data_IF_614602148096
#
_entry.id   IF_614602148096
#
_cell.length_a   1.000
_cell.length_b   1.000
_cell.length_c   1.000
_cell.angle_alpha   90.00
_cell.angle_beta   90.00
_cell.angle_gamma   90.00
#
_symmetry.space_group_name_H-M   'P 1'
#
loop_
_entity.id
_entity.type
_entity.pdbx_description
1 polymer ?
#
# COMPACT_ATOMS: atom_id res chain seq x y z
N UNK A 1 32.86 1.66 -3.73
CA UNK A 1 32.36 0.22 -3.57
C UNK A 1 33.34 -0.30 -2.47
N UNK A 2 32.35 -0.21 -0.91
CA UNK A 2 33.34 -0.38 0.28
C UNK A 2 33.19 -2.22 0.09
N UNK A 3 34.70 -2.48 0.31
CA UNK A 3 34.67 -3.71 0.86
C UNK A 3 34.25 -4.02 1.97
N UNK A 4 33.33 -5.11 2.68
CA UNK A 4 33.01 -5.23 3.47
C UNK A 4 33.28 -7.35 3.92
N UNK A 5 34.75 -7.06 4.64
CA UNK A 5 34.77 -8.92 5.46
C UNK A 5 34.02 -9.13 6.29
N UNK A 6 33.36 -10.21 5.58
CA UNK A 6 32.93 -11.48 6.23
C UNK A 6 33.48 -11.93 7.04
N UNK A 7 32.96 -12.34 8.43
CA UNK A 7 33.06 -12.84 10.11
C UNK A 7 33.59 -14.72 9.49
N UNK A 8 34.89 -14.79 9.96
CA UNK A 8 35.36 -15.77 9.79
C UNK A 8 34.49 -16.97 10.75
N UNK A 9 33.86 -18.12 10.09
CA UNK A 9 32.93 -19.31 10.84
C UNK A 9 33.45 -20.24 11.19
N UNK A 10 33.65 -21.21 12.37
CA UNK A 10 34.50 -22.16 12.56
C UNK A 10 33.32 -23.46 12.49
N UNK A 11 34.32 -24.26 11.69
CA UNK A 11 32.85 -25.69 11.77
C UNK A 11 32.77 -26.24 12.55
N UNK A 12 31.57 -26.70 12.88
CA UNK A 12 30.60 -27.33 13.90
C UNK A 12 30.92 -26.55 15.25
N UNK A 13 31.09 -24.95 14.97
CA UNK A 13 30.07 -24.07 16.25
C UNK A 13 29.75 -23.04 14.81
N UNK A 14 28.39 -23.10 15.17
CA UNK A 14 27.90 -22.29 14.59
C UNK A 14 26.81 -21.25 15.86
N UNK A 15 26.23 -20.29 15.16
CA UNK A 15 25.15 -19.73 15.85
C UNK A 15 25.74 -18.61 17.23
N UNK A 16 26.88 -18.42 17.19
CA UNK A 16 27.85 -17.90 18.61
C UNK A 16 27.62 -16.28 18.27
N UNK A 17 26.46 -15.82 17.26
CA UNK A 17 26.11 -14.53 17.23
C UNK A 17 25.12 -14.35 17.51
N UNK A 18 24.69 -13.22 18.93
CA UNK A 18 23.93 -13.35 19.82
C UNK A 18 23.09 -12.44 19.06
N UNK A 19 21.69 -12.25 18.09
CA UNK A 19 20.80 -10.98 17.48
C UNK A 19 19.49 -11.18 18.34
N UNK A 20 19.29 -10.00 18.27
CA UNK A 20 17.82 -9.51 18.96
C UNK A 20 16.94 -9.44 17.65
N UNK A 21 15.44 -10.58 18.14
CA UNK A 21 14.69 -10.13 16.97
C UNK A 21 14.00 -9.36 16.96
N UNK A 22 14.14 -8.88 15.80
CA UNK A 22 12.60 -7.28 16.03
C UNK A 22 11.64 -7.57 16.38
N UNK A 23 11.05 -6.85 16.86
CA UNK A 23 9.39 -7.47 17.19
C UNK A 23 8.78 -7.95 15.75
N UNK A 24 8.13 -8.47 16.27
CA UNK A 24 6.94 -9.80 15.19
C UNK A 24 5.98 -9.16 14.77
N UNK A 25 5.29 -7.76 15.45
CA UNK A 25 3.90 -7.52 15.26
C UNK A 25 3.80 -6.48 13.68
N UNK A 26 4.21 -7.28 12.78
CA UNK A 26 4.51 -6.31 11.28
C UNK A 26 3.08 -6.90 10.27
N UNK A 27 2.04 -7.78 10.93
CA UNK A 27 0.60 -7.56 10.64
C UNK A 27 0.15 -6.28 9.95
N UNK A 28 0.38 -5.44 10.21
CA UNK A 28 -0.57 -3.97 9.43
C UNK A 28 0.35 -3.61 8.05
N UNK A 29 1.75 -3.52 8.56
CA UNK A 29 2.81 -3.30 7.19
C UNK A 29 2.68 -4.83 6.20
N UNK A 30 2.14 -5.76 6.61
CA UNK A 30 2.04 -6.63 5.93
C UNK A 30 1.22 -6.15 4.78
N UNK A 31 -0.17 -6.44 5.37
CA UNK A 31 -1.03 -5.87 4.90
C UNK A 31 -1.35 -4.61 4.00
N UNK A 32 -0.74 -4.13 4.50
CA UNK A 32 -0.56 -2.63 3.23
C UNK A 32 0.50 -3.31 2.30
N UNK A 33 1.53 -3.52 2.33
CA UNK A 33 2.57 -4.01 1.12
C UNK A 33 2.00 -4.90 0.58
N UNK A 34 1.18 -6.05 0.87
CA UNK A 34 0.19 -7.08 -0.16
C UNK A 34 -0.92 -6.32 -0.46
N UNK A 35 -1.54 -5.40 0.18
CA UNK A 35 -2.65 -4.78 -0.88
C UNK A 35 -1.90 -3.48 -2.27
N UNK A 36 -0.97 -3.61 -2.11
CA UNK A 36 -0.34 -2.58 -3.16
C UNK A 36 0.92 -2.84 -3.59
N UNK A 37 1.02 -4.21 -3.56
CA UNK A 37 1.94 -5.49 -4.74
C UNK A 37 1.32 -5.57 -5.73
N UNK A 38 0.75 -4.82 -6.54
CA UNK A 38 -0.35 -4.77 -8.02
C UNK A 38 -0.38 -3.90 -8.37
N UNK A 39 0.25 -4.07 -9.73
CA UNK A 39 0.08 -2.55 -10.20
C UNK A 39 -1.27 -1.69 -11.19
N UNK A 40 -2.39 -2.42 -10.68
CA UNK A 40 -3.55 -1.91 -10.73
C UNK A 40 -4.21 -1.75 -9.58
N UNK A 41 -4.24 -1.87 -8.51
CA UNK A 41 -4.62 -1.45 -7.05
C UNK A 41 -3.60 -0.31 -6.65
N UNK A 42 -1.99 -0.36 -7.05
CA UNK A 42 -0.68 0.92 -7.02
C UNK A 42 -1.60 1.80 -7.46
N UNK A 43 -1.92 1.91 -8.57
CA UNK A 43 -2.35 2.80 -9.48
C UNK A 43 -3.71 3.83 -9.05
N UNK A 44 -4.70 2.60 -8.68
CA UNK A 44 -5.89 3.54 -7.95
C UNK A 44 -5.81 3.83 -6.80
N UNK A 45 -4.87 3.66 -5.98
CA UNK A 45 -4.44 4.90 -5.12
C UNK A 45 -3.62 5.84 -5.25
N UNK A 46 -2.58 5.54 -6.44
CA UNK A 46 -2.08 7.04 -7.21
C UNK A 46 -3.21 8.04 -7.76
N UNK A 47 -4.07 7.51 -8.54
CA UNK A 47 -5.48 7.92 -8.75
C UNK A 47 -6.54 8.66 -7.71
N UNK A 48 -6.41 8.38 -6.66
CA UNK A 48 -7.23 8.66 -5.62
C UNK A 48 -6.75 9.57 -4.77
N UNK A 49 -5.43 9.66 -4.67
CA UNK A 49 -4.00 10.55 -3.90
C UNK A 49 -4.56 11.90 -4.89
N UNK A 50 -4.35 11.96 -6.17
CA UNK A 50 -4.01 13.02 -7.07
C UNK A 50 -5.35 13.63 -7.35
N UNK A 51 -6.98 13.07 -7.49
CA UNK A 51 -8.05 13.47 -7.28
C UNK A 51 -8.55 14.04 -5.81
N UNK A 52 -8.11 13.57 -4.98
CA UNK A 52 -8.26 14.44 -3.56
C UNK A 52 -9.74 14.33 -3.35
N UNK A 53 -10.60 13.53 -3.99
CA UNK A 53 -11.98 13.63 -3.47
C UNK A 53 -12.53 12.11 -3.69
N UNK A 54 -14.27 12.12 -3.12
CA UNK A 54 -14.55 10.90 -3.53
C UNK A 54 -14.62 10.69 -4.80
N UNK A 55 -14.44 9.52 -5.14
CA UNK A 55 -14.31 9.14 -6.64
C UNK A 55 -15.51 7.79 -6.80
N UNK A 56 -16.63 8.20 -7.60
CA UNK A 56 -17.51 7.02 -8.14
C UNK A 56 -16.92 5.41 -8.27
N UNK A 57 -17.60 4.22 -7.90
CA UNK A 57 -17.13 3.17 -8.74
C UNK A 57 -17.37 3.50 -10.44
N UNK A 58 -18.17 3.85 -10.49
CA UNK A 58 -18.42 3.65 -11.82
C UNK A 58 -17.45 4.93 -12.61
N UNK A 59 -16.50 5.61 -12.33
CA UNK A 59 -15.77 6.29 -12.38
C UNK A 59 -14.61 5.54 -12.53
N UNK A 60 -13.87 4.69 -11.70
CA UNK A 60 -13.07 3.70 -11.80
C UNK A 60 -13.17 3.06 -13.39
N UNK A 61 -14.51 2.21 -12.80
CA UNK A 61 -14.79 1.32 -14.41
C UNK A 61 -14.27 2.10 -15.54
N UNK A 62 -14.80 3.04 -15.41
CA UNK A 62 -14.56 3.86 -16.95
C UNK A 62 -12.94 4.29 -17.17
N UNK A 63 -12.37 4.61 -15.99
CA UNK A 63 -11.11 4.68 -16.01
C UNK A 63 -10.08 3.67 -16.69
N UNK A 64 -10.10 2.66 -15.63
CA UNK A 64 -9.29 0.95 -15.88
C UNK A 64 -9.81 0.50 -16.96
N UNK A 65 -10.94 0.35 -17.48
CA UNK A 65 -11.59 -0.18 -18.59
C UNK A 65 -11.82 -1.85 -17.94
N UNK A 66 -12.10 -1.70 -16.78
CA UNK A 66 -12.45 -3.09 -15.92
C UNK A 66 -13.61 -3.45 -15.59
N UNK A 67 -14.20 -4.53 -15.69
CA UNK A 67 -15.15 -4.83 -15.19
C UNK A 67 -16.06 -4.69 -13.21
N UNK A 68 -16.83 -4.04 -13.51
CA UNK A 68 -16.96 -3.70 -11.76
C UNK A 68 -16.83 -4.98 -10.75
N UNK A 69 -17.21 -5.86 -10.91
CA UNK A 69 -16.74 -7.04 -10.02
C UNK A 69 -14.79 -6.78 -10.09
N UNK A 70 -14.45 -6.87 -10.79
CA UNK A 70 -13.27 -6.48 -10.60
C UNK A 70 -12.59 -5.37 -10.12
N UNK A 71 -13.24 -4.13 -10.03
CA UNK A 71 -12.83 -2.86 -9.52
C UNK A 71 -13.07 -3.13 -7.88
N UNK A 72 -14.45 -3.58 -7.74
CA UNK A 72 -14.68 -4.19 -6.48
C UNK A 72 -13.77 -4.72 -5.69
N UNK A 73 -13.37 -5.64 -5.91
CA UNK A 73 -12.61 -7.00 -5.61
C UNK A 73 -11.16 -5.66 -5.16
N UNK A 74 -10.55 -4.98 -6.51
CA UNK A 74 -9.31 -4.30 -5.97
C UNK A 74 -10.05 -3.43 -5.06
N UNK A 75 -10.87 -2.53 -4.37
CA UNK A 75 -11.12 -1.64 -3.50
C UNK A 75 -11.23 -2.37 -2.30
N UNK A 76 -11.93 -3.23 -2.50
CA UNK A 76 -12.13 -4.35 -1.19
C UNK A 76 -10.34 -4.94 -0.06
N UNK A 77 -9.94 -5.02 -1.17
CA UNK A 77 -8.23 -5.48 -0.66
C UNK A 77 -7.58 -4.15 -0.03
N UNK A 78 -7.52 -3.12 -1.16
CA UNK A 78 -7.42 -2.02 -0.25
C UNK A 78 -7.95 -1.40 0.74
N UNK A 79 -9.49 -1.42 0.61
CA UNK A 79 -10.20 -0.67 2.42
C UNK A 79 -10.03 -1.87 3.63
N UNK A 80 -9.66 -3.14 3.15
CA UNK A 80 -9.31 -4.37 4.17
C UNK A 80 -8.02 -3.63 4.71
N UNK A 81 -7.49 -3.34 4.13
CA UNK A 81 -5.41 -3.05 4.21
C UNK A 81 -5.40 -1.56 5.02
N UNK A 82 -6.59 -0.72 5.41
CA UNK A 82 -6.91 0.45 6.05
C UNK A 82 -6.89 1.78 5.10
N UNK A 83 -6.47 1.45 3.66
CA UNK A 83 -6.21 2.21 2.74
C UNK A 83 -6.81 3.21 2.51
N UNK A 84 -8.28 2.78 1.96
CA UNK A 84 -9.29 3.55 1.40
C UNK A 84 -10.67 3.39 1.99
N UNK A 85 -11.23 4.38 2.36
CA UNK A 85 -12.60 4.29 2.48
C UNK A 85 -13.77 4.24 1.68
N UNK A 86 -15.10 3.60 2.02
CA UNK A 86 -16.25 3.85 1.18
C UNK A 86 -17.01 4.38 1.64
N UNK A 87 -17.87 5.20 0.99
CA UNK A 87 -18.98 5.61 1.28
C UNK A 87 -20.37 5.41 0.44
N UNK A 88 -21.59 4.64 0.86
CA UNK A 88 -22.72 4.58 -0.05
C UNK A 88 -23.44 6.22 -0.46
N UNK A 89 -23.80 5.92 -1.06
CA UNK A 89 -24.76 7.30 -1.29
C UNK A 89 -26.55 6.38 -2.22
N UNK A 90 -27.21 5.76 -1.32
CA UNK A 90 -28.08 5.37 -2.68
C UNK A 90 -27.37 3.55 -2.56
N UNK A 91 -27.73 4.33 -4.56
CA UNK A 91 -26.57 3.09 -5.45
C UNK A 91 -25.45 3.21 -5.55
N UNK A 92 -25.30 4.13 -5.07
CA UNK A 92 -23.53 4.47 -5.20
C UNK A 92 -22.53 4.25 -4.37
N UNK A 93 -21.56 3.78 -4.91
CA UNK A 93 -20.44 3.55 -3.79
C UNK A 93 -19.32 4.69 -4.16
N UNK A 94 -18.69 5.61 -3.43
CA UNK A 94 -18.09 6.47 -3.40
C UNK A 94 -16.48 6.14 -2.52
N UNK A 95 -15.31 6.25 -2.95
CA UNK A 95 -14.27 5.60 -2.53
C UNK A 95 -13.47 7.04 -2.65
N UNK A 96 -12.68 6.82 -1.38
CA UNK A 96 -11.34 7.99 -1.08
C UNK A 96 -10.09 7.06 -0.34
N UNK A 97 -9.34 7.67 -0.54
CA UNK A 97 -7.40 7.57 0.16
C UNK A 97 -7.81 8.41 1.91
N UNK A 98 -8.06 7.44 2.46
CA UNK A 98 -7.56 7.71 3.96
C UNK A 98 -7.34 8.95 4.30
N UNK A 99 -7.56 9.68 5.18
CA UNK A 99 -6.82 10.93 5.79
C UNK A 99 -6.24 10.37 6.75
N UNK A 100 -6.72 9.17 7.69
CA UNK A 100 -5.98 9.34 9.06
C UNK A 100 -5.05 7.97 8.62
N UNK A 101 -4.38 7.80 7.37
CA UNK A 101 -3.30 7.45 7.43
C UNK A 101 -1.69 7.15 8.29
N UNK A 102 -1.21 6.39 9.36
CA UNK A 102 -0.13 5.96 9.69
C UNK A 102 0.69 7.27 9.17
N UNK A 103 1.52 7.80 9.68
CA UNK A 103 2.69 8.43 8.94
C UNK A 103 3.35 7.92 8.52
N UNK A 104 3.84 6.21 8.32
CA UNK A 104 4.93 5.53 7.76
C UNK A 104 4.15 5.19 6.35
N UNK A 105 2.44 4.68 6.16
CA UNK A 105 2.09 4.71 5.25
C UNK A 105 1.90 5.92 4.29
N UNK A 106 1.96 6.49 4.64
CA UNK A 106 1.85 8.26 4.32
C UNK A 106 3.07 8.78 3.40
N UNK A 107 4.35 8.59 4.23
CA UNK A 107 5.82 8.08 4.04
C UNK A 107 6.57 7.00 2.77
N UNK A 108 5.64 6.05 2.92
CA UNK A 108 5.36 5.24 1.80
C UNK A 108 5.12 5.42 0.12
N UNK A 109 3.31 5.99 0.22
CA UNK A 109 2.86 6.38 -0.84
C UNK A 109 3.67 7.81 -1.48
N UNK A 110 4.44 8.84 -0.21
CA UNK A 110 5.05 9.70 -0.79
C UNK A 110 6.15 9.41 -1.71
N UNK A 111 7.34 7.95 -0.79
CA UNK A 111 8.16 7.57 -1.95
C UNK A 111 7.86 6.82 -3.25
N UNK A 112 6.71 6.51 -3.15
CA UNK A 112 6.54 5.07 -4.57
C UNK A 112 6.01 6.32 -5.63
N UNK A 113 4.97 7.44 -4.99
CA UNK A 113 4.32 7.83 -6.12
C UNK A 113 4.57 9.79 -5.88
N UNK A 114 5.38 9.97 -5.60
CA UNK A 114 5.84 11.05 -5.09
C UNK A 114 4.65 11.80 -4.33
N UNK A 115 4.91 13.45 -4.09
CA UNK A 115 4.02 14.23 -3.35
C UNK A 115 2.78 14.57 -4.24
N UNK A 116 1.80 15.21 -3.57
CA UNK A 116 0.76 15.26 -3.99
C UNK A 116 0.91 16.64 -4.88
N UNK A 117 1.60 17.29 -4.36
CA UNK A 117 1.98 18.62 -4.95
C UNK A 117 2.72 18.64 -6.10
N UNK A 118 3.46 16.89 -6.94
CA UNK A 118 4.50 17.36 -7.60
C UNK A 118 3.79 16.82 -9.01
N UNK A 119 1.97 16.91 -8.60
CA UNK A 119 1.31 16.73 -9.95
C UNK A 119 0.58 18.15 -10.79
N UNK A 120 0.88 19.05 -10.31
CA UNK A 120 0.46 20.09 -10.88
C UNK A 120 1.02 20.70 -12.59
#
# INVERSE_FOLDING_TARGET
MAYVELPVRTRGVCCDLELAAAPADMAEAVDVLKALADPTRLSMIATLRRHGQPVCICDLVAVYDLGQPTISHHMGVLREAGLVSCEKRGLWGFYSLRDDLPTATKRLLDVLLGRPDDYR
#
